data_IF_766459550130
#
_entry.id   IF_766459550130
#
_cell.length_a   1.000
_cell.length_b   1.000
_cell.length_c   1.000
_cell.angle_alpha   90.00
_cell.angle_beta   90.00
_cell.angle_gamma   90.00
#
_symmetry.space_group_name_H-M   'P 1'
#
loop_
_entity.id
_entity.type
_entity.pdbx_description
1 polymer ?
#
# COMPACT_ATOMS: atom_id res chain seq x y z
N UNK A 1 11.25 17.25 11.47
CA UNK A 1 11.29 16.86 10.32
C UNK A 1 9.31 17.63 9.63
N UNK A 2 8.37 17.02 10.18
CA UNK A 2 7.04 17.40 9.25
C UNK A 2 5.88 18.54 10.52
N UNK A 3 6.90 18.43 11.46
CA UNK A 3 6.46 19.21 12.43
C UNK A 3 6.76 20.33 12.49
N UNK A 4 6.60 21.31 13.20
CA UNK A 4 6.82 23.05 13.34
C UNK A 4 8.44 23.04 13.78
N UNK A 5 8.52 21.83 15.06
CA UNK A 5 10.06 21.74 15.38
C UNK A 5 10.83 21.51 14.70
N UNK A 6 12.10 21.89 14.20
CA UNK A 6 13.60 21.82 13.52
C UNK A 6 14.35 21.35 14.16
N UNK A 7 14.05 21.27 14.98
CA UNK A 7 15.44 21.37 16.26
C UNK A 7 16.14 19.53 16.26
N UNK A 8 17.08 19.66 17.32
CA UNK A 8 18.04 18.42 16.42
C UNK A 8 17.61 17.45 17.12
N UNK A 9 17.84 15.71 16.23
CA UNK A 9 17.32 14.34 16.50
C UNK A 9 17.86 13.91 16.77
N UNK A 10 18.65 12.83 17.66
CA UNK A 10 19.88 12.04 18.02
C UNK A 10 19.30 10.87 18.44
N UNK A 11 19.19 10.03 17.41
CA UNK A 11 18.65 8.88 17.80
C UNK A 11 20.04 7.87 17.55
N UNK A 12 19.42 6.46 17.39
CA UNK A 12 20.06 5.25 17.31
C UNK A 12 21.09 5.00 16.39
N UNK A 13 20.72 5.29 15.08
CA UNK A 13 21.33 5.12 13.60
C UNK A 13 21.20 6.53 12.92
N UNK A 14 20.73 7.91 13.37
CA UNK A 14 21.07 8.95 12.72
C UNK A 14 20.93 10.21 13.59
N UNK A 15 21.77 11.26 13.88
CA UNK A 15 22.15 12.10 14.36
C UNK A 15 21.84 13.35 13.90
N UNK A 16 20.93 14.13 13.39
CA UNK A 16 20.66 15.33 12.92
C UNK A 16 20.70 17.03 13.20
N UNK A 17 21.18 17.33 12.86
CA UNK A 17 21.77 19.08 14.13
C UNK A 17 20.51 20.33 13.80
N UNK A 18 19.83 19.98 12.55
CA UNK A 18 18.08 20.19 12.44
C UNK A 18 17.45 19.32 11.81
N UNK A 19 16.38 19.18 12.08
CA UNK A 19 15.70 18.70 11.30
C UNK A 19 14.07 19.43 9.94
N UNK A 20 15.06 20.82 9.10
CA UNK A 20 14.15 21.29 8.97
C UNK A 20 13.92 20.79 7.80
N UNK A 21 12.45 21.07 7.20
CA UNK A 21 12.46 20.71 5.74
C UNK A 21 11.40 21.91 5.08
N UNK A 22 11.69 22.11 3.90
CA UNK A 22 11.55 23.26 3.62
C UNK A 22 11.03 23.81 2.32
N UNK A 23 9.77 23.96 1.61
CA UNK A 23 8.43 23.59 2.21
C UNK A 23 7.89 22.42 2.75
N UNK A 24 7.27 22.45 3.45
CA UNK A 24 6.90 21.42 4.46
C UNK A 24 5.27 20.79 3.18
N UNK A 25 5.59 19.37 3.52
CA UNK A 25 4.41 19.00 2.84
C UNK A 25 2.99 19.48 3.04
N UNK A 26 1.78 19.80 2.13
CA UNK A 26 0.35 20.33 2.12
C UNK A 26 -0.07 19.26 2.74
N UNK A 27 0.08 18.52 3.19
CA UNK A 27 -1.07 17.36 4.29
C UNK A 27 -0.37 16.83 5.41
N UNK A 28 -1.26 17.32 6.33
CA UNK A 28 -1.01 17.60 7.49
C UNK A 28 -1.32 15.95 8.43
N UNK A 29 -0.54 15.45 9.72
CA UNK A 29 0.64 16.54 10.32
C UNK A 29 1.58 15.93 9.85
N UNK A 30 1.74 14.96 8.88
CA UNK A 30 2.24 14.35 7.70
C UNK A 30 1.72 13.97 6.53
N UNK A 31 2.54 13.31 5.57
CA UNK A 31 2.60 12.76 4.37
C UNK A 31 1.98 11.04 5.05
N UNK A 32 1.04 9.98 4.39
CA UNK A 32 1.17 8.65 4.60
C UNK A 32 2.48 8.36 4.71
N UNK A 33 2.39 6.78 5.27
CA UNK A 33 3.61 6.29 5.28
C UNK A 33 3.25 4.96 4.91
N UNK A 34 3.58 4.09 3.81
CA UNK A 34 3.29 3.26 2.73
C UNK A 34 4.65 2.37 3.45
N UNK A 35 4.14 0.66 3.80
CA UNK A 35 5.19 -0.65 4.07
C UNK A 35 4.93 -1.33 3.65
N UNK A 36 6.24 -1.68 2.59
CA UNK A 36 6.16 -2.81 1.48
C UNK A 36 6.70 -3.65 2.13
N UNK A 37 5.98 -4.76 2.31
CA UNK A 37 6.49 -6.84 1.93
C UNK A 37 5.75 -7.34 2.90
N UNK A 38 5.65 -8.49 2.53
CA UNK A 38 5.06 -9.52 3.39
C UNK A 38 5.70 -10.64 4.54
N UNK A 39 6.78 -9.99 5.30
CA UNK A 39 7.60 -10.33 6.11
C UNK A 39 6.95 -9.99 8.08
N UNK A 40 6.59 -11.40 8.03
CA UNK A 40 5.53 -11.66 9.30
C UNK A 40 5.92 -11.46 10.58
N UNK A 41 7.96 -11.66 10.63
CA UNK A 41 7.96 -11.20 11.68
C UNK A 41 8.52 -9.79 12.03
N UNK A 42 9.10 -9.43 11.14
CA UNK A 42 9.26 -7.86 11.34
C UNK A 42 8.60 -6.90 10.66
N UNK A 43 8.54 -6.90 9.30
CA UNK A 43 7.73 -6.01 8.16
C UNK A 43 5.86 -5.47 8.97
N UNK A 44 5.03 -6.94 8.74
CA UNK A 44 3.56 -6.97 9.74
C UNK A 44 4.05 -6.54 11.01
N UNK A 45 4.89 -6.21 11.58
CA UNK A 45 5.00 -5.94 12.84
C UNK A 45 4.86 -4.38 12.96
N UNK A 46 5.63 -3.89 12.07
CA UNK A 46 6.07 -2.14 11.43
C UNK A 46 4.93 -1.52 10.89
N UNK A 47 4.54 -2.74 9.75
CA UNK A 47 2.89 -2.10 9.62
C UNK A 47 1.94 -1.71 10.49
N UNK A 48 1.96 -2.58 11.26
CA UNK A 48 0.88 -3.03 12.53
C UNK A 48 1.21 -1.72 13.00
N UNK A 49 2.45 -1.23 13.43
CA UNK A 49 3.06 -0.20 14.45
C UNK A 49 3.35 1.12 14.01
N UNK A 50 3.00 1.36 12.85
CA UNK A 50 3.68 2.57 12.28
C UNK A 50 3.37 3.04 10.85
N UNK A 51 2.45 2.54 9.93
CA UNK A 51 2.08 2.16 8.62
C UNK A 51 0.75 3.31 8.49
N UNK A 52 0.59 4.08 7.89
CA UNK A 52 -0.82 4.34 7.59
C UNK A 52 -1.48 3.31 5.95
N UNK A 53 -0.41 2.46 5.36
CA UNK A 53 -0.69 1.86 4.20
C UNK A 53 0.33 -0.05 4.10
N UNK A 54 -0.64 -0.56 4.09
CA UNK A 54 0.64 -2.01 3.72
C UNK A 54 0.84 -2.28 2.34
N UNK A 55 1.44 -2.35 1.68
CA UNK A 55 2.01 -3.20 0.51
C UNK A 55 1.81 -4.35 0.13
N UNK A 56 0.81 -5.42 0.11
CA UNK A 56 1.69 -6.68 0.12
C UNK A 56 1.65 -7.32 -1.21
N UNK A 57 2.03 -8.77 -1.74
CA UNK A 57 1.74 -8.92 -2.82
C UNK A 57 0.63 -9.92 -3.12
N UNK A 58 0.27 -9.83 -4.53
CA UNK A 58 -1.26 -10.12 -4.71
C UNK A 58 -0.58 -12.11 -4.94
N UNK A 59 -2.16 -13.09 -4.83
CA UNK A 59 -1.58 -14.29 -5.11
C UNK A 59 -2.23 -14.91 -3.87
N UNK A 60 -1.74 -16.28 -3.95
CA UNK A 60 -2.69 -17.19 -2.77
C UNK A 60 -2.57 -16.88 -1.69
N UNK A 61 -0.60 -16.64 -1.04
CA UNK A 61 -0.61 -16.42 0.39
C UNK A 61 -1.23 -14.69 0.78
N UNK A 62 -1.76 -13.92 0.12
CA UNK A 62 -2.60 -13.07 0.85
C UNK A 62 -3.27 -12.92 1.82
N UNK A 63 -4.75 -13.66 1.35
CA UNK A 63 -5.20 -13.84 2.80
C UNK A 63 -4.54 -14.22 3.91
N UNK A 64 -3.81 -14.85 3.96
CA UNK A 64 -2.76 -15.63 4.93
C UNK A 64 -2.09 -14.20 5.74
N UNK A 65 -1.06 -13.35 4.81
CA UNK A 65 -0.77 -12.13 5.40
C UNK A 65 -1.65 -10.78 5.75
N UNK A 66 -2.58 -10.70 5.10
CA UNK A 66 -3.93 -10.37 6.01
C UNK A 66 -4.25 -10.32 7.36
N UNK A 67 -4.33 -11.97 7.70
CA UNK A 67 -4.46 -12.34 8.91
C UNK A 67 -3.40 -12.17 9.43
N UNK A 68 -2.68 -12.23 9.50
CA UNK A 68 -1.42 -12.22 10.07
C UNK A 68 -1.05 -10.44 10.42
N UNK A 69 -1.30 -9.63 9.73
CA UNK A 69 -1.26 -8.26 9.64
C UNK A 69 -2.39 -8.03 11.28
N UNK A 70 -3.70 -8.70 10.66
CA UNK A 70 -4.66 -8.44 11.79
C UNK A 70 -4.37 -9.12 13.02
N UNK A 71 -3.64 -10.26 13.30
CA UNK A 71 -2.75 -10.47 14.75
C UNK A 71 -1.82 -9.71 14.86
N UNK A 72 -1.00 -8.95 14.00
CA UNK A 72 0.22 -7.90 14.49
C UNK A 72 -0.64 -6.45 15.09
N UNK A 73 -2.39 -6.02 14.72
CA UNK A 73 -2.83 -5.40 14.86
C UNK A 73 -3.10 -5.21 16.22
N UNK A 74 -3.47 -6.43 16.49
CA UNK A 74 -4.02 -6.79 17.73
C UNK A 74 -3.07 -6.54 18.96
N UNK A 75 -1.85 -7.30 18.57
CA UNK A 75 -1.30 -7.36 19.91
C UNK A 75 -0.15 -5.95 20.07
N UNK A 76 -0.57 -4.97 18.86
CA UNK A 76 -0.30 -3.06 19.47
C UNK A 76 -1.60 -2.56 19.74
N UNK A 77 -2.69 -3.34 20.01
CA UNK A 77 -4.23 -2.68 20.41
C UNK A 77 -4.41 -1.74 19.28
N UNK A 78 -3.83 -1.48 17.68
CA UNK A 78 -4.31 -0.99 16.79
C UNK A 78 -5.86 -1.73 16.42
N UNK A 79 -6.78 -0.96 15.55
CA UNK A 79 -7.59 -1.27 14.61
C UNK A 79 -6.80 -1.71 12.92
N UNK A 80 -7.29 -2.77 12.90
CA UNK A 80 -6.99 -3.14 11.59
C UNK A 80 -7.20 -2.22 10.66
N UNK A 81 -8.45 -1.44 10.46
CA UNK A 81 -9.37 -1.16 9.26
C UNK A 81 -8.79 0.28 9.45
N UNK A 82 -7.94 0.89 10.09
CA UNK A 82 -6.70 1.83 10.38
C UNK A 82 -6.08 2.06 9.20
N UNK A 83 -4.98 0.46 8.98
CA UNK A 83 -4.65 0.42 7.91
C UNK A 83 -5.40 0.40 6.49
N UNK A 84 -4.58 1.36 5.36
CA UNK A 84 -5.39 1.01 4.03
C UNK A 84 -4.33 -0.42 3.35
N UNK A 85 -5.33 -1.16 2.60
CA UNK A 85 -4.74 -2.28 2.31
C UNK A 85 -4.10 -2.32 0.96
N UNK A 86 -3.16 -2.12 0.52
CA UNK A 86 -2.71 -2.12 -1.10
C UNK A 86 -2.07 -3.37 -1.05
N UNK A 87 -2.13 -3.74 -2.79
CA UNK A 87 -1.36 -4.69 -3.20
C UNK A 87 -0.76 -4.62 -4.32
N UNK A 88 0.46 -5.30 -4.73
CA UNK A 88 1.46 -5.62 -6.35
C UNK A 88 0.94 -6.52 -6.98
N UNK A 89 0.67 -6.58 -7.71
CA UNK A 89 0.22 -7.39 -8.48
C UNK A 89 0.28 -7.25 -10.26
N UNK A 90 0.67 -8.71 -11.03
CA UNK A 90 0.23 -8.50 -12.21
C UNK A 90 -0.74 -8.72 -13.13
N UNK A 91 -1.50 -7.35 -13.31
CA UNK A 91 -2.89 -7.76 -13.93
C UNK A 91 -2.55 -7.69 -15.49
N UNK A 92 -3.22 -8.51 -16.21
CA UNK A 92 -3.04 -9.05 -17.44
C UNK A 92 -3.91 -8.34 -18.89
N UNK A 93 -3.78 -7.34 -19.56
CA UNK A 93 -5.17 -6.44 -20.19
C UNK A 93 -5.07 -7.38 -21.58
N UNK A 94 -4.69 -8.51 -22.11
CA UNK A 94 -5.02 -9.59 -23.09
C UNK A 94 -6.45 -10.34 -22.26
N UNK A 95 -6.36 -10.52 -21.23
CA UNK A 95 -7.29 -11.35 -20.42
C UNK A 95 -8.48 -9.88 -19.37
N UNK A 96 -9.38 -8.93 -20.11
CA UNK A 96 -9.90 -8.17 -18.95
C UNK A 96 -10.82 -8.95 -17.89
N UNK A 97 -11.64 -9.37 -18.58
CA UNK A 97 -12.40 -10.39 -18.04
C UNK A 97 -12.12 -11.33 -16.69
N UNK A 98 -10.85 -12.19 -16.83
CA UNK A 98 -10.01 -12.44 -15.87
C UNK A 98 -9.70 -11.89 -14.96
N UNK A 99 -8.69 -10.55 -15.39
CA UNK A 99 -8.30 -9.79 -14.63
C UNK A 99 -9.12 -9.11 -13.68
N UNK A 100 -10.21 -8.18 -14.05
CA UNK A 100 -12.00 -8.22 -13.43
C UNK A 100 -11.77 -9.28 -12.08
N UNK A 101 -11.76 -10.46 -12.50
CA UNK A 101 -12.26 -11.27 -11.77
C UNK A 101 -10.99 -11.31 -10.67
N UNK A 102 -10.10 -11.46 -11.17
CA UNK A 102 -8.63 -10.96 -9.77
C UNK A 102 -8.75 -9.98 -9.22
N UNK A 103 -8.93 -8.65 -9.58
CA UNK A 103 -9.63 -7.59 -8.83
C UNK A 103 -10.77 -7.95 -7.34
N UNK A 104 -11.42 -8.48 -8.23
CA UNK A 104 -12.98 -8.68 -6.94
C UNK A 104 -12.75 -9.53 -5.87
N UNK A 105 -12.06 -10.62 -6.25
CA UNK A 105 -11.04 -11.09 -5.17
C UNK A 105 -10.23 -10.08 -4.52
N UNK A 106 -9.34 -9.21 -4.90
CA UNK A 106 -8.50 -8.55 -3.83
C UNK A 106 -9.83 -7.75 -3.13
N UNK A 107 -10.79 -7.01 -3.57
CA UNK A 107 -11.80 -6.28 -3.25
C UNK A 107 -12.36 -7.55 -2.20
N UNK A 108 -13.31 -8.02 -2.17
CA UNK A 108 -13.10 -9.12 -1.23
C UNK A 108 -12.56 -9.05 -0.23
N UNK A 109 -10.98 -9.33 -0.07
CA UNK A 109 -10.27 -9.57 1.19
C UNK A 109 -10.27 -8.15 1.90
N UNK A 110 -10.88 -6.54 1.18
CA UNK A 110 -10.60 -5.76 1.55
C UNK A 110 -9.23 -4.68 1.27
N UNK A 111 -8.89 -5.44 0.05
CA UNK A 111 -8.04 -4.29 -0.45
C UNK A 111 -8.21 -3.39 -1.16
N UNK A 112 -7.49 -1.69 -0.84
CA UNK A 112 -8.24 -0.77 -1.50
C UNK A 112 -7.54 -0.26 -2.61
N UNK A 113 -6.22 -0.85 -2.79
CA UNK A 113 -5.29 -0.18 -3.99
C UNK A 113 -4.21 -1.49 -4.68
N UNK A 114 -4.93 -1.67 -6.12
CA UNK A 114 -4.08 -2.47 -6.54
C UNK A 114 -2.67 -1.70 -7.55
N UNK A 115 -1.34 -1.92 -6.93
CA UNK A 115 -0.15 -1.62 -7.63
C UNK A 115 -0.12 -2.33 -9.12
N UNK A 116 -0.28 -2.10 -10.41
CA UNK A 116 0.23 -2.73 -11.52
C UNK A 116 1.42 -2.07 -12.39
N UNK A 117 2.09 -3.33 -13.33
CA UNK A 117 2.89 -2.52 -14.41
C UNK A 117 1.52 -3.00 -15.42
N UNK A 118 1.58 -1.95 -16.57
CA UNK A 118 1.21 -1.99 -17.78
C UNK A 118 1.77 -2.74 -18.53
N UNK A 119 1.76 -3.62 -18.90
CA UNK A 119 2.59 -5.23 -19.58
C UNK A 119 2.66 -4.44 -20.93
N UNK A 120 3.76 -4.00 -22.00
CA UNK A 120 4.06 -3.38 -23.20
C UNK A 120 3.70 -1.84 -23.31
N UNK A 121 3.94 -1.32 -22.25
CA UNK A 121 3.73 0.01 -22.58
C UNK A 121 4.05 0.92 -23.45
N UNK A 122 5.06 0.14 -24.81
CA UNK A 122 5.23 1.21 -25.43
C UNK A 122 4.07 1.06 -26.58
N UNK A 123 3.18 -0.15 -26.49
CA UNK A 123 1.89 0.14 -27.12
C UNK A 123 0.96 0.81 -26.48
N UNK A 124 0.13 0.99 -27.40
CA UNK A 124 -1.32 2.31 -26.54
C UNK A 124 -2.49 1.32 -26.02
N UNK A 125 -2.38 0.59 -26.73
CA UNK A 125 -3.71 -0.85 -26.69
C UNK A 125 -3.28 -1.45 -25.28
N UNK A 126 -2.41 -1.52 -24.61
CA UNK A 126 -2.59 -2.21 -23.30
C UNK A 126 -3.32 -0.81 -21.66
N UNK A 127 -2.59 0.42 -22.21
CA UNK A 127 -3.20 1.47 -21.61
C UNK A 127 -4.44 1.34 -22.20
N UNK A 128 -5.27 1.72 -22.89
CA UNK A 128 -6.55 1.74 -23.42
C UNK A 128 -7.21 0.65 -22.44
N UNK A 129 -7.49 -0.80 -22.76
CA UNK A 129 -7.69 -1.67 -22.04
C UNK A 129 -7.97 -1.14 -20.63
N UNK A 130 -6.89 -1.20 -19.92
CA UNK A 130 -7.03 -0.54 -18.82
C UNK A 130 -7.72 0.76 -18.60
N UNK A 131 -8.02 1.53 -19.53
CA UNK A 131 -8.88 2.88 -19.38
C UNK A 131 -10.34 2.45 -19.63
N UNK A 132 -10.74 1.55 -20.81
CA UNK A 132 -12.07 1.16 -20.89
C UNK A 132 -13.08 0.62 -20.46
N UNK A 133 -11.87 -0.60 -19.72
CA UNK A 133 -12.60 -1.88 -19.26
C UNK A 133 -12.18 -2.40 -17.66
N UNK A 134 -11.10 -2.34 -17.98
CA UNK A 134 -10.41 -2.32 -16.36
C UNK A 134 -10.70 -1.88 -15.19
N UNK A 135 -10.58 -0.66 -15.10
CA UNK A 135 -10.33 0.87 -14.37
C UNK A 135 -11.72 0.93 -14.10
N UNK A 136 -12.66 0.80 -14.91
CA UNK A 136 -14.05 1.47 -14.70
C UNK A 136 -14.73 0.16 -13.94
N UNK A 137 -14.27 -1.36 -14.49
CA UNK A 137 -14.95 -2.63 -13.40
C UNK A 137 -14.24 -2.55 -11.75
N UNK A 138 -13.06 -1.49 -11.40
CA UNK A 138 -12.97 -2.07 -10.61
C UNK A 138 -13.55 -0.55 -9.76
N UNK A 139 -13.64 0.58 -10.37
CA UNK A 139 -14.54 1.73 -9.40
C UNK A 139 -16.05 1.39 -9.05
N UNK A 140 -16.12 -0.22 -9.63
CA UNK A 140 -17.42 0.00 -8.73
C UNK A 140 -17.37 -0.62 -7.87
N UNK A 141 -16.14 -1.83 -7.73
CA UNK A 141 -15.85 -2.41 -6.32
C UNK A 141 -15.97 -1.76 -4.82
#
# INVERSE_FOLDING_TARGET
MWSDDDGPFDGEHYTLTRTMNVPQPVRRPRPPILIGGGGEKKTLRMVARYADACNLFGGPDLEHKLDVLRTRCEEVGRDYDEIEKTVMARLDPADPKATVEELRGYAALGVQHVHTMVPGVSEIEPLRVFGSEIIPAAAEM
#
